data_IF_990171545860
#
_entry.id   IF_990171545860
#
_cell.length_a   1.000
_cell.length_b   1.000
_cell.length_c   1.000
_cell.angle_alpha   90.00
_cell.angle_beta   90.00
_cell.angle_gamma   90.00
#
_symmetry.space_group_name_H-M   'P 1'
#
loop_
_entity.id
_entity.type
_entity.pdbx_description
1 polymer ?
#
# COMPACT_ATOMS: atom_id res chain seq x y z
N UNK A 1 7.41 14.16 -14.18
CA UNK A 1 6.59 12.68 -13.79
C UNK A 1 5.53 12.89 -12.92
N UNK A 2 4.52 12.17 -12.85
CA UNK A 2 3.48 12.26 -12.54
C UNK A 2 3.38 10.89 -11.35
N UNK A 3 3.45 11.05 -10.10
CA UNK A 3 3.56 9.73 -9.35
C UNK A 3 2.08 9.82 -8.52
N UNK A 4 1.65 8.82 -7.64
CA UNK A 4 0.79 8.18 -7.17
C UNK A 4 1.34 8.06 -5.64
N UNK A 5 1.63 8.51 -4.69
CA UNK A 5 2.13 8.46 -3.37
C UNK A 5 1.20 7.14 -2.25
N UNK A 6 2.08 6.26 -1.89
CA UNK A 6 1.56 4.90 -0.91
C UNK A 6 2.85 5.01 0.10
N UNK A 7 1.75 4.96 1.22
CA UNK A 7 1.97 5.09 2.34
C UNK A 7 2.41 3.32 3.14
N UNK A 8 3.44 2.80 3.33
CA UNK A 8 3.68 1.26 3.81
C UNK A 8 4.01 1.17 5.15
N UNK A 9 3.45 0.53 5.93
CA UNK A 9 3.89 -0.26 7.22
C UNK A 9 4.92 -1.17 7.12
N UNK A 10 5.60 -1.20 7.94
CA UNK A 10 6.89 -2.30 8.10
C UNK A 10 6.27 -3.83 7.55
N UNK A 11 5.07 -4.38 7.65
CA UNK A 11 4.51 -5.17 8.06
C UNK A 11 3.94 -5.70 6.35
N UNK A 12 3.16 -4.73 5.65
CA UNK A 12 2.89 -4.29 4.06
C UNK A 12 3.43 -4.04 3.57
N UNK A 13 5.07 -3.55 3.64
CA UNK A 13 6.18 -3.18 2.43
C UNK A 13 6.41 -4.20 1.13
N UNK A 14 7.38 -5.28 2.16
CA UNK A 14 7.35 -6.18 1.15
C UNK A 14 6.24 -7.21 0.61
N UNK A 15 5.13 -7.80 1.20
CA UNK A 15 4.09 -8.06 0.17
C UNK A 15 3.42 -6.96 -0.42
N UNK A 16 3.09 -5.44 -0.17
CA UNK A 16 2.64 -4.98 -1.03
C UNK A 16 3.38 -4.57 -2.46
N UNK A 17 4.70 -4.62 -2.61
CA UNK A 17 6.11 -4.80 -3.76
C UNK A 17 5.79 -6.08 -4.01
N UNK A 18 5.35 -6.89 -3.62
CA UNK A 18 5.22 -8.55 -4.61
C UNK A 18 3.57 -8.12 -5.49
N UNK A 19 2.83 -7.33 -5.31
CA UNK A 19 1.33 -6.97 -6.02
C UNK A 19 2.31 -6.24 -7.03
N UNK A 20 2.42 -4.84 -6.43
CA UNK A 20 3.21 -4.51 -7.33
C UNK A 20 4.32 -4.97 -8.48
N UNK A 21 4.94 -5.59 -8.38
CA UNK A 21 5.50 -6.27 -9.14
C UNK A 21 5.13 -7.45 -10.27
N UNK A 22 3.97 -8.26 -9.44
CA UNK A 22 3.28 -9.29 -10.68
C UNK A 22 2.41 -8.44 -11.09
N UNK A 23 2.18 -7.34 -10.76
CA UNK A 23 1.15 -7.02 -11.86
C UNK A 23 1.65 -5.22 -12.84
N UNK A 24 3.03 -5.84 -13.00
CA UNK A 24 4.02 -4.47 -13.61
C UNK A 24 3.64 -3.48 -13.58
N UNK A 25 3.27 -3.05 -12.31
CA UNK A 25 2.95 -1.16 -11.83
C UNK A 25 4.65 -0.85 -11.44
N UNK A 26 4.88 -0.38 -11.98
CA UNK A 26 6.27 0.53 -11.60
C UNK A 26 6.38 2.09 -10.54
N UNK A 27 7.40 1.41 -9.71
CA UNK A 27 7.42 2.58 -8.29
C UNK A 27 8.77 2.88 -8.19
N UNK A 28 8.93 4.10 -7.43
CA UNK A 28 10.52 4.58 -6.77
C UNK A 28 10.07 4.52 -5.53
N UNK A 29 11.02 4.35 -4.64
CA UNK A 29 11.46 4.85 -3.25
C UNK A 29 11.70 6.13 -3.23
N UNK A 30 10.80 7.08 -2.35
CA UNK A 30 11.16 8.39 -1.93
C UNK A 30 11.77 7.89 -0.49
N UNK A 31 12.89 8.84 -0.31
CA UNK A 31 13.58 8.45 0.84
C UNK A 31 12.80 9.32 1.92
N UNK A 32 12.47 9.07 3.21
CA UNK A 32 12.24 9.32 4.18
C UNK A 32 12.63 9.77 4.87
N UNK A 33 13.32 10.96 4.90
CA UNK A 33 14.30 11.63 5.73
C UNK A 33 13.22 11.20 7.40
N UNK A 34 13.01 11.14 8.03
CA UNK A 34 12.92 11.09 9.03
C UNK A 34 14.01 11.19 10.12
N UNK A 35 13.91 12.15 11.00
CA UNK A 35 14.63 12.76 12.05
C UNK A 35 13.92 12.05 13.51
N UNK A 36 12.83 11.79 13.59
CA UNK A 36 12.20 10.71 14.40
C UNK A 36 11.48 8.95 14.16
N UNK A 37 11.48 8.45 14.91
CA UNK A 37 10.87 7.14 14.82
C UNK A 37 8.85 7.47 13.93
N UNK A 38 8.84 6.62 12.76
CA UNK A 38 7.77 6.59 12.48
C UNK A 38 7.42 4.92 12.88
N UNK A 39 5.72 5.31 12.59
CA UNK A 39 5.56 3.50 12.48
C UNK A 39 4.67 3.13 11.29
N UNK A 40 5.41 4.30 10.19
CA UNK A 40 5.53 3.97 8.49
C UNK A 40 6.59 3.94 8.12
N UNK A 41 7.08 3.24 7.57
CA UNK A 41 8.87 2.71 7.54
C UNK A 41 8.82 3.42 6.37
N UNK A 42 8.10 3.84 4.85
CA UNK A 42 8.36 3.83 3.69
C UNK A 42 7.55 4.29 2.94
N UNK A 43 7.64 5.65 1.97
CA UNK A 43 6.95 6.46 1.48
C UNK A 43 7.16 5.50 0.01
N UNK A 44 6.33 5.01 -0.88
CA UNK A 44 6.34 4.52 -1.69
C UNK A 44 5.81 5.50 -3.11
N UNK A 45 6.59 5.96 -4.32
CA UNK A 45 5.50 6.40 -5.61
C UNK A 45 5.25 5.44 -6.31
N UNK A 46 4.13 5.24 -7.03
CA UNK A 46 3.45 4.46 -8.30
C UNK A 46 3.78 5.44 -9.63
N UNK A 47 4.80 5.09 -10.48
CA UNK A 47 4.95 5.88 -11.49
C UNK A 47 4.21 5.71 -12.31
N UNK A 48 2.88 7.11 -12.50
CA UNK A 48 1.88 7.36 -13.34
C UNK A 48 3.03 7.32 -14.81
N UNK A 49 2.05 6.54 -15.60
CA UNK A 49 2.32 5.81 -16.86
C UNK A 49 0.78 7.03 -17.97
N UNK A 50 1.56 8.34 -18.04
CA UNK A 50 0.64 9.80 -19.00
C UNK A 50 0.19 8.44 -20.69
N UNK A 51 -1.11 8.68 -20.79
CA UNK A 51 -1.51 8.24 -21.94
C UNK A 51 -1.92 6.89 -21.50
N UNK A 52 -1.84 5.61 -20.67
CA UNK A 52 -1.76 4.41 -20.50
C UNK A 52 -3.65 4.38 -20.00
N UNK A 53 -4.31 3.73 -20.99
CA UNK A 53 -5.42 2.82 -20.83
C UNK A 53 -5.45 1.73 -19.59
N UNK A 54 -4.06 1.59 -19.20
CA UNK A 54 -4.30 0.09 -18.17
C UNK A 54 -3.38 0.91 -16.72
N UNK A 55 -3.33 1.97 -16.72
CA UNK A 55 -2.86 1.99 -15.28
C UNK A 55 -3.66 2.13 -14.05
N UNK A 56 -4.91 2.84 -14.12
CA UNK A 56 -5.79 2.93 -12.86
C UNK A 56 -6.72 1.19 -13.27
N UNK A 57 -6.54 0.51 -13.91
CA UNK A 57 -6.96 -1.08 -14.08
C UNK A 57 -5.75 -1.81 -12.98
N UNK A 58 -4.65 -1.72 -13.12
CA UNK A 58 -3.53 -1.77 -12.85
C UNK A 58 -3.10 -1.73 -11.60
N UNK A 59 -3.46 -1.03 -11.19
CA UNK A 59 -3.34 -0.37 -9.28
C UNK A 59 -4.59 -0.61 -8.75
N UNK A 60 -6.07 -1.15 -9.42
CA UNK A 60 -6.83 -1.43 -8.54
C UNK A 60 -6.28 -2.71 -8.53
N UNK A 61 -6.30 -4.00 -9.06
CA UNK A 61 -5.85 -4.80 -9.45
C UNK A 61 -4.54 -5.26 -7.91
N UNK A 62 -3.65 -4.68 -7.85
CA UNK A 62 -2.89 -4.64 -7.01
C UNK A 62 -3.48 -4.05 -5.24
N UNK A 63 -3.92 -3.37 -5.61
CA UNK A 63 -5.16 -3.28 -4.40
C UNK A 63 -6.30 -4.58 -3.81
N UNK A 64 -7.14 -5.43 -4.99
CA UNK A 64 -7.90 -6.07 -4.46
C UNK A 64 -6.90 -7.24 -3.97
N UNK A 65 -5.89 -7.39 -4.93
CA UNK A 65 -4.88 -8.73 -4.65
C UNK A 65 -3.89 -8.83 -3.39
N UNK A 66 -3.92 -7.50 -2.94
CA UNK A 66 -3.20 -7.41 -1.44
C UNK A 66 -4.10 -7.71 -0.11
N UNK A 67 -5.51 -6.83 -0.57
CA UNK A 67 -6.63 -7.14 0.08
C UNK A 67 -7.08 -9.12 0.69
N UNK A 68 -7.38 -9.20 -0.68
CA UNK A 68 -7.65 -10.59 -0.78
C UNK A 68 -7.38 -11.57 -0.42
N UNK A 69 -5.38 -11.69 -0.85
CA UNK A 69 -4.44 -12.66 -0.39
C UNK A 69 -4.72 -12.94 0.90
N UNK A 70 -4.45 -12.17 2.06
CA UNK A 70 -4.76 -12.42 3.61
C UNK A 70 -6.19 -11.28 4.46
N UNK A 71 -7.06 -12.17 5.17
CA UNK A 71 -7.63 -11.62 6.47
C UNK A 71 -6.63 -10.69 7.12
N UNK A 72 -7.79 -9.89 7.26
CA UNK A 72 -7.51 -8.22 7.75
C UNK A 72 -6.17 -7.29 7.26
N UNK A 73 -5.88 -7.41 6.17
CA UNK A 73 -5.14 -6.49 5.07
C UNK A 73 -6.15 -5.10 4.58
N UNK A 74 -5.81 -3.98 5.15
CA UNK A 74 -6.93 -3.01 4.60
C UNK A 74 -5.94 -2.14 3.36
N UNK A 75 -6.70 -1.39 2.60
CA UNK A 75 -6.30 -0.12 1.75
C UNK A 75 -7.27 1.23 1.93
N UNK A 76 -6.43 2.16 2.21
CA UNK A 76 -7.29 3.14 3.07
C UNK A 76 -6.72 4.35 1.54
N UNK A 77 -7.89 5.16 1.57
CA UNK A 77 -6.97 5.42 0.17
C UNK A 77 -7.78 7.24 0.11
N UNK A 78 -6.72 7.87 0.44
CA UNK A 78 -7.39 9.52 0.36
C UNK A 78 -7.45 10.51 -0.21
N UNK A 79 -8.38 10.65 -1.05
CA UNK A 79 -9.06 11.49 -2.33
C UNK A 79 -8.62 12.97 -2.38
N UNK A 80 -7.96 13.58 -2.93
CA UNK A 80 -7.38 14.82 -3.14
C UNK A 80 -9.15 16.28 -2.43
N UNK A 81 -9.64 15.82 -2.35
CA UNK A 81 -10.70 16.52 -1.36
C UNK A 81 -10.78 16.71 0.62
N UNK A 82 -9.40 15.28 0.52
CA UNK A 82 -9.13 14.46 1.78
C UNK A 82 -10.16 13.69 2.56
N UNK A 83 -11.06 13.50 1.83
CA UNK A 83 -12.33 11.81 1.84
C UNK A 83 -11.10 11.08 2.14
N UNK A 84 -11.49 9.66 3.20
CA UNK A 84 -10.93 8.81 3.31
C UNK A 84 -11.93 7.76 2.62
N UNK A 85 -11.27 6.67 1.88
CA UNK A 85 -12.25 5.75 1.36
C UNK A 85 -11.87 4.45 1.79
N UNK A 86 -12.26 3.50 2.40
CA UNK A 86 -12.08 2.25 2.60
C UNK A 86 -12.02 1.49 1.10
N UNK A 87 -10.94 0.86 0.35
CA UNK A 87 -11.29 -0.22 -0.41
C UNK A 87 -11.69 -1.60 -0.40
N UNK A 88 -11.89 -2.14 1.03
CA UNK A 88 -12.56 -3.43 0.97
C UNK A 88 -14.22 -3.01 0.46
N UNK A 89 -14.36 -4.32 -0.36
CA UNK A 89 -16.46 -4.25 -0.89
C UNK A 89 -16.69 -3.76 -2.01
N UNK A 90 -15.25 -2.71 -2.55
CA UNK A 90 -15.35 -1.53 -3.52
C UNK A 90 -15.30 -2.77 -4.96
N UNK A 91 -16.50 -2.91 -5.84
CA UNK A 91 -15.96 -3.20 -7.15
C UNK A 91 -14.75 -2.40 -7.72
N UNK A 92 -14.81 -2.80 -8.39
CA UNK A 92 -13.04 -2.92 -9.46
C UNK A 92 -13.29 -1.50 -10.49
N UNK A 93 -14.55 -0.87 -11.03
CA UNK A 93 -14.86 0.01 -11.23
C UNK A 93 -14.85 1.07 -10.42
N UNK A 94 -15.69 0.95 -9.42
CA UNK A 94 -15.51 2.04 -8.02
C UNK A 94 -14.27 2.24 -7.73
N UNK A 95 -13.58 1.64 -7.45
CA UNK A 95 -11.88 1.16 -7.02
C UNK A 95 -11.14 1.84 -8.17
N UNK A 96 -11.04 1.99 -9.38
CA UNK A 96 -10.38 2.81 -10.31
C UNK A 96 -11.04 4.28 -10.45
N UNK A 97 -12.63 4.37 -10.39
CA UNK A 97 -12.89 5.62 -9.85
C UNK A 97 -12.34 6.14 -8.96
N UNK A 98 -11.95 6.08 -7.22
CA UNK A 98 -11.67 6.42 -6.27
C UNK A 98 -10.29 6.54 -6.78
N UNK A 99 -9.57 5.79 -6.94
CA UNK A 99 -8.08 5.72 -7.74
C UNK A 99 -7.84 7.08 -8.07
N UNK A 100 -8.53 7.43 -9.17
CA UNK A 100 -8.33 8.95 -9.99
C UNK A 100 -8.44 9.89 -9.30
N UNK A 101 -9.05 9.89 -8.28
CA UNK A 101 -9.31 10.87 -7.15
C UNK A 101 -8.42 10.95 -6.13
N UNK A 102 -7.41 10.15 -5.76
CA UNK A 102 -6.77 9.74 -5.19
C UNK A 102 -5.77 10.93 -4.91
N UNK A 103 -4.93 10.96 -3.34
CA UNK A 103 -4.00 12.38 -3.24
C UNK A 103 -3.26 10.98 -3.23
N UNK A 104 -2.84 10.49 -2.05
CA UNK A 104 -2.62 8.94 -1.88
C UNK A 104 -3.20 8.12 -1.64
N UNK A 105 -2.76 6.60 -1.27
CA UNK A 105 -3.38 5.75 -0.13
C UNK A 105 -2.50 4.92 0.89
N UNK A 106 -2.64 4.32 1.77
CA UNK A 106 -1.75 3.18 2.75
C UNK A 106 -2.43 2.15 2.53
N UNK A 107 -1.48 1.71 2.07
CA UNK A 107 -1.82 -0.17 3.01
C UNK A 107 -1.04 -0.86 4.09
N UNK A 108 -2.33 -1.27 4.89
CA UNK A 108 -1.68 -2.31 6.25
C UNK A 108 -1.88 -3.63 6.09
N UNK A 109 -0.74 -4.33 6.47
CA UNK A 109 -1.35 -5.92 6.88
C UNK A 109 -1.02 -5.91 8.48
N UNK A 110 -1.79 -6.06 9.23
CA UNK A 110 -1.96 -5.85 10.66
C UNK A 110 -0.97 -7.06 11.09
N UNK A 111 -0.28 -7.81 10.62
CA UNK A 111 0.11 -9.32 11.28
C UNK A 111 1.76 -9.06 11.26
N UNK A 112 1.88 -9.41 12.42
CA UNK A 112 3.89 -8.86 12.15
C UNK A 112 4.34 -9.70 11.26
N UNK A 113 5.83 -8.75 11.05
CA UNK A 113 6.30 -9.43 9.71
C UNK A 113 7.24 -10.58 10.57
N UNK A 114 7.13 -11.71 9.71
CA UNK A 114 8.09 -13.11 9.89
C UNK A 114 8.78 -12.52 11.12
N UNK A 115 9.37 -13.20 12.29
CA UNK A 115 10.18 -13.13 13.31
C UNK A 115 10.11 -12.11 14.21
N UNK A 116 9.10 -11.27 14.60
CA UNK A 116 8.74 -9.86 15.50
C UNK A 116 8.12 -11.00 16.50
N UNK A 117 8.10 -12.14 16.72
CA UNK A 117 7.30 -13.25 17.66
C UNK A 117 8.14 -14.02 18.90
N UNK A 118 9.45 -13.46 18.90
CA UNK A 118 10.07 -14.02 20.13
C UNK A 118 10.51 -13.46 20.99
N UNK A 119 9.39 -12.75 22.01
CA UNK A 119 10.00 -12.79 23.17
C UNK A 119 10.70 -13.59 23.62
N UNK A 120 11.86 -13.20 24.10
CA UNK A 120 12.68 -14.46 24.70
C UNK A 120 12.09 -14.73 26.21
N UNK A 121 10.98 -16.08 26.36
CA UNK A 121 10.49 -16.45 27.63
C UNK A 121 11.68 -17.28 28.99
N UNK A 122 12.61 -17.98 27.64
CA UNK A 122 13.70 -18.31 28.39
C UNK A 122 14.70 -17.13 28.99
N UNK A 123 14.80 -16.99 30.20
CA UNK A 123 15.57 -17.21 31.30
C UNK A 123 15.49 -16.25 31.98
N UNK A 124 14.68 -16.93 33.55
CA UNK A 124 15.64 -16.67 34.71
C UNK A 124 15.16 -17.53 35.50
N UNK A 125 15.81 -18.28 36.47
CA UNK A 125 15.86 -19.24 37.12
C UNK A 125 14.27 -20.09 37.54
#
# INVERSE_FOLDING_TARGET
METLPVHLFKSSFGPFLEELNAHGVRYQMRAVRSGVPMASGEALEIVKVLGSATFWPAVAAVVVAFINKRNGRKVIITTQDKTAVHAEGLSMVELEKVLKAAAHFTAIDPNPPAGSGQRRDDKAM
#
